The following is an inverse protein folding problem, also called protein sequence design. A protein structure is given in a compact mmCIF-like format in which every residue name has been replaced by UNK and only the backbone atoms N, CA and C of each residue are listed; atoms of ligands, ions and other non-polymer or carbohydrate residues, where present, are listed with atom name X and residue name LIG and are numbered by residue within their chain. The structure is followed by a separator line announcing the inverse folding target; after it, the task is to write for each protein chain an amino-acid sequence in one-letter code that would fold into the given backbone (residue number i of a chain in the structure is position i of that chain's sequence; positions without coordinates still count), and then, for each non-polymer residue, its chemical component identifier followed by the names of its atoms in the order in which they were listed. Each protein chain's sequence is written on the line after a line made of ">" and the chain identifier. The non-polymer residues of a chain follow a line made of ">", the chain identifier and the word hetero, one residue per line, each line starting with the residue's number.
data_IF_387481807735
#
_entry.id   IF_387481807735
#
_cell.length_a   1.000
_cell.length_b   1.000
_cell.length_c   1.000
_cell.angle_alpha   90.00
_cell.angle_beta   90.00
_cell.angle_gamma   90.00
#
_symmetry.space_group_name_H-M   'P 1'
#
loop_
_entity.id
_entity.type
_entity.pdbx_description
1 polymer ?
#
# COMPACT_ATOMS: atom_id res chain seq x y z
N UNK A 1 -36.72 21.86 -2.01
CA UNK A 1 -34.86 21.79 -1.77
C UNK A 1 -34.29 21.04 -1.14
N UNK A 2 -34.25 20.69 -0.22
CA UNK A 2 -33.56 20.17 1.17
C UNK A 2 -33.75 18.38 0.81
N UNK A 3 -34.54 18.05 0.33
CA UNK A 3 -35.34 16.67 0.21
C UNK A 3 -34.19 15.97 -1.07
N UNK A 4 -33.69 16.54 -2.23
CA UNK A 4 -33.34 15.88 -3.01
C UNK A 4 -31.48 15.65 -2.85
N UNK A 5 -31.17 16.60 -2.06
CA UNK A 5 -29.71 16.66 -1.53
C UNK A 5 -29.55 15.01 -0.94
N UNK A 6 -30.87 14.46 0.69
CA UNK A 6 -30.23 13.49 1.40
C UNK A 6 -30.44 11.93 0.04
N UNK A 7 -31.55 12.09 -0.53
CA UNK A 7 -31.69 11.24 -1.69
C UNK A 7 -30.46 10.95 -2.64
N UNK A 8 -29.77 12.03 -3.03
CA UNK A 8 -28.45 12.27 -4.11
C UNK A 8 -27.17 11.45 -3.34
N UNK A 9 -27.54 11.79 -1.71
CA UNK A 9 -26.33 11.32 -1.06
C UNK A 9 -26.12 9.89 -0.99
N UNK A 10 -27.56 9.16 -0.51
CA UNK A 10 -28.04 8.24 -0.42
C UNK A 10 -28.12 7.47 -2.03
N UNK A 11 -28.30 7.53 -2.50
CA UNK A 11 -28.06 6.97 -4.07
C UNK A 11 -26.70 6.94 -4.37
N UNK A 12 -25.83 7.70 -4.14
CA UNK A 12 -24.06 7.52 -4.58
C UNK A 12 -23.75 6.57 -3.47
N UNK A 13 -23.93 6.63 -2.17
CA UNK A 13 -23.20 5.69 -1.48
C UNK A 13 -24.10 4.06 -1.94
N UNK A 14 -25.75 4.25 -2.02
CA UNK A 14 -26.03 3.01 -2.47
C UNK A 14 -25.04 2.00 -4.10
N UNK A 15 -25.19 3.43 -4.98
CA UNK A 15 -24.45 3.12 -6.26
C UNK A 15 -23.15 2.80 -6.02
N UNK A 16 -22.42 3.06 -4.60
CA UNK A 16 -21.01 2.98 -4.42
C UNK A 16 -20.83 0.86 -3.78
N UNK A 17 -22.02 0.62 -2.90
CA UNK A 17 -22.26 -0.14 -2.27
C UNK A 17 -22.85 -1.19 -3.74
N UNK A 18 -23.35 -0.96 -4.31
CA UNK A 18 -24.06 -1.71 -5.68
C UNK A 18 -23.26 -2.50 -6.40
N UNK A 19 -21.92 -1.50 -6.72
CA UNK A 19 -20.65 -2.29 -7.47
C UNK A 19 -20.30 -3.14 -6.79
N UNK A 20 -20.01 -2.75 -5.11
CA UNK A 20 -19.39 -3.76 -4.11
C UNK A 20 -19.59 -5.47 -4.43
N UNK A 21 -21.06 -5.39 -4.96
CA UNK A 21 -21.81 -6.59 -4.94
C UNK A 21 -21.36 -7.61 -6.05
N UNK A 22 -20.61 -6.59 -7.23
CA UNK A 22 -20.67 -8.18 -8.53
C UNK A 22 -19.12 -8.49 -8.26
N UNK A 23 -18.60 -8.42 -7.14
CA UNK A 23 -17.00 -9.46 -6.63
C UNK A 23 -17.95 -10.67 -6.16
N UNK A 24 -17.54 -11.35 -7.31
CA UNK A 24 -17.74 -12.85 -6.85
C UNK A 24 -17.11 -13.29 -5.60
N UNK A 25 -17.91 -13.40 -4.55
CA UNK A 25 -17.20 -14.26 -3.30
C UNK A 25 -17.05 -15.79 -2.93
N UNK A 26 -16.05 -15.80 -3.95
CA UNK A 26 -15.53 -17.03 -3.68
C UNK A 26 -14.15 -17.48 -4.08
N UNK A 27 -13.30 -16.25 -3.90
CA UNK A 27 -11.81 -16.47 -3.81
C UNK A 27 -11.86 -15.73 -2.20
N UNK A 28 -11.27 -16.39 -1.08
CA UNK A 28 -10.77 -15.65 0.10
C UNK A 28 -10.21 -14.31 -0.32
N UNK A 29 -10.71 -13.15 1.03
CA UNK A 29 -10.66 -12.05 0.18
C UNK A 29 -9.41 -11.31 0.45
N UNK A 30 -8.90 -11.45 -0.92
CA UNK A 30 -7.68 -11.49 -1.52
C UNK A 30 -7.17 -9.78 -1.69
N UNK A 31 -7.02 -9.29 -0.82
CA UNK A 31 -6.20 -7.59 -1.21
C UNK A 31 -5.30 -6.81 -2.25
N UNK A 32 -4.50 -8.27 -2.72
CA UNK A 32 -3.97 -7.80 -3.70
C UNK A 32 -3.83 -9.01 -4.66
N UNK A 33 -3.95 -8.19 -6.27
CA UNK A 33 -3.68 -9.67 -7.40
C UNK A 33 -2.08 -9.35 -8.09
N UNK A 34 -1.21 -9.46 -7.87
CA UNK A 34 0.36 -9.19 -7.95
C UNK A 34 1.40 -10.26 -8.16
N UNK A 35 1.70 -10.84 -9.16
CA UNK A 35 2.86 -12.11 -9.13
C UNK A 35 4.06 -11.28 -8.11
N UNK A 36 4.49 -9.71 -8.62
CA UNK A 36 5.42 -9.84 -7.32
C UNK A 36 5.03 -9.12 -5.99
N UNK A 37 4.25 -9.39 -5.14
CA UNK A 37 3.61 -9.90 -4.19
C UNK A 37 4.47 -11.80 -3.71
N UNK A 38 4.76 -12.33 -4.39
CA UNK A 38 4.82 -13.70 -3.89
C UNK A 38 6.27 -13.74 -3.19
N UNK A 39 6.95 -12.65 -3.10
CA UNK A 39 8.31 -12.39 -1.92
C UNK A 39 8.00 -11.78 -1.00
N UNK A 40 8.52 -11.70 -0.03
CA UNK A 40 8.35 -10.98 1.13
C UNK A 40 6.73 -10.50 1.60
N UNK A 41 6.84 -9.07 2.40
CA UNK A 41 5.55 -8.44 2.82
C UNK A 41 4.36 -8.78 1.87
N UNK A 42 5.06 -8.76 0.57
CA UNK A 42 4.22 -8.17 -0.54
C UNK A 42 4.05 -6.59 -1.36
N UNK A 43 2.93 -6.11 -1.68
CA UNK A 43 2.65 -4.56 -2.36
C UNK A 43 2.39 -3.92 -1.48
N UNK A 44 3.78 -2.85 -1.30
CA UNK A 44 3.49 -2.05 -0.19
C UNK A 44 2.58 -0.75 -0.47
N UNK A 45 1.63 -0.56 0.43
CA UNK A 45 0.15 0.36 0.63
C UNK A 45 1.46 1.75 0.18
N UNK A 46 0.88 2.81 -0.75
CA UNK A 46 1.23 4.43 -0.42
C UNK A 46 0.34 4.51 1.02
N UNK A 47 1.65 5.10 1.64
CA UNK A 47 1.28 6.02 2.92
C UNK A 47 0.64 7.27 2.68
N UNK A 48 -0.35 7.42 3.77
CA UNK A 48 -0.81 8.88 3.83
C UNK A 48 -2.31 8.42 3.39
N UNK A 49 -3.10 9.84 3.55
CA UNK A 49 -4.63 10.18 3.72
C UNK A 49 -5.52 10.16 2.32
N UNK A 50 -6.32 10.04 2.07
CA UNK A 50 -6.96 10.42 0.63
C UNK A 50 -6.77 11.41 0.24
N UNK A 51 -6.11 12.73 0.82
CA UNK A 51 -5.67 13.79 0.43
C UNK A 51 -4.46 13.79 0.17
N UNK A 52 -3.64 13.26 0.63
CA UNK A 52 -2.28 12.56 -0.08
C UNK A 52 -2.12 11.80 -0.72
N UNK A 53 -2.59 11.00 -1.02
CA UNK A 53 -3.13 10.09 -2.20
C UNK A 53 -3.10 11.06 -3.32
N UNK A 54 -4.19 11.98 -3.60
CA UNK A 54 -4.58 12.37 -4.52
C UNK A 54 -3.75 13.64 -5.24
N UNK A 55 -2.55 13.96 -4.28
CA UNK A 55 -1.80 14.36 -4.50
C UNK A 55 -0.28 13.16 -4.57
N UNK A 56 -0.01 12.24 -5.30
CA UNK A 56 1.36 12.16 -5.63
C UNK A 56 1.21 10.90 -4.11
N UNK A 57 0.65 10.80 -3.27
CA UNK A 57 1.55 10.42 -1.86
C UNK A 57 2.11 11.64 -1.15
N UNK A 58 2.40 13.10 -1.74
CA UNK A 58 3.13 13.61 -0.89
C UNK A 58 2.53 14.34 0.02
N UNK A 59 3.47 15.21 1.38
CA UNK A 59 2.64 15.38 2.59
C UNK A 59 3.80 15.19 3.94
N UNK A 60 5.59 15.40 3.68
CA UNK A 60 6.08 14.77 4.87
C UNK A 60 6.00 16.36 5.43
N UNK A 61 6.03 17.05 4.54
CA UNK A 61 6.11 18.90 4.84
C UNK A 61 4.84 19.42 5.39
N UNK A 62 3.49 18.51 4.66
CA UNK A 62 2.19 19.45 5.20
C UNK A 62 1.92 19.42 6.43
N UNK A 63 1.33 20.37 6.80
CA UNK A 63 1.06 20.98 8.10
C UNK A 63 -0.33 21.14 8.10
N UNK A 64 -1.16 20.97 8.46
CA UNK A 64 -2.86 21.01 8.69
C UNK A 64 -3.32 21.37 9.94
N UNK A 65 -4.51 21.96 10.47
CA UNK A 65 -4.84 22.34 11.52
C UNK A 65 -6.44 21.43 11.42
N UNK A 66 -6.52 20.79 9.71
CA UNK A 66 -7.71 20.44 9.39
C UNK A 66 -7.78 18.75 9.46
N UNK A 67 -6.70 17.84 9.08
CA UNK A 67 -6.27 16.98 8.45
C UNK A 67 -5.52 16.39 9.37
N UNK A 68 -5.60 15.21 9.49
CA UNK A 68 -4.67 14.13 10.51
C UNK A 68 -3.25 14.12 9.61
N UNK A 69 -2.22 14.07 9.99
CA UNK A 69 -0.90 14.07 9.46
C UNK A 69 -0.34 12.38 9.91
N UNK A 70 -0.80 11.87 8.59
CA UNK A 70 -0.31 10.39 8.79
C UNK A 70 0.83 9.90 8.72
N UNK A 71 1.91 10.70 7.38
CA UNK A 71 2.82 10.90 7.24
C UNK A 71 4.13 11.22 7.96
N UNK A 72 4.27 12.51 8.60
CA UNK A 72 4.53 13.03 9.94
C UNK A 72 4.28 13.00 11.43
N UNK A 73 4.89 12.44 12.11
CA UNK A 73 4.43 12.73 13.69
C UNK A 73 4.78 14.04 14.00
N UNK A 74 4.86 14.88 13.79
CA UNK A 74 5.66 16.45 13.72
C UNK A 74 4.60 17.07 13.45
N UNK A 75 3.60 16.38 12.76
CA UNK A 75 2.61 17.36 12.42
C UNK A 75 1.16 17.69 13.27
N UNK A 76 1.33 16.57 14.21
CA UNK A 76 0.55 16.45 14.86
C UNK A 76 0.25 17.56 16.33
N UNK A 77 1.42 18.36 16.22
CA UNK A 77 1.39 19.48 16.80
C UNK A 77 0.56 20.52 16.52
N UNK A 78 0.17 20.25 14.74
CA UNK A 78 -0.35 21.55 14.17
C UNK A 78 -2.00 21.55 14.73
N UNK A 79 -2.46 20.73 15.24
CA UNK A 79 -3.99 20.60 16.06
C UNK A 79 -4.43 21.43 16.82
N UNK A 80 -5.20 21.98 16.12
CA UNK A 80 -5.79 23.48 16.70
C UNK A 80 -6.36 22.80 18.38
N UNK A 81 -6.54 23.76 19.23
CA UNK A 81 -7.06 23.44 20.35
C UNK A 81 -8.57 23.38 20.69
N UNK A 82 -8.94 22.31 21.51
CA UNK A 82 -10.50 22.34 21.47
C UNK A 82 -11.29 21.42 19.58
N UNK A 83 -10.15 20.89 19.18
CA UNK A 83 -10.47 20.20 17.76
C UNK A 83 -10.21 18.59 17.79
N UNK A 84 -11.41 17.82 17.22
CA UNK A 84 -10.79 16.40 16.92
C UNK A 84 -10.87 15.84 15.61
N UNK A 85 -10.12 15.34 14.49
CA UNK A 85 -9.75 15.43 13.79
C UNK A 85 -10.13 13.45 13.50
N UNK A 86 -10.91 13.18 12.46
CA UNK A 86 -11.18 11.73 12.20
C UNK A 86 -11.31 11.65 10.75
N UNK A 87 -10.23 10.49 10.27
CA UNK A 87 -10.18 10.40 8.79
C UNK A 87 -10.38 8.77 8.80
N UNK A 88 -11.29 8.35 7.91
CA UNK A 88 -11.48 7.02 6.91
C UNK A 88 -11.70 7.08 5.14
N UNK A 89 -10.73 6.13 4.83
CA UNK A 89 -10.20 6.33 3.32
C UNK A 89 -10.73 5.24 2.81
N UNK A 90 -11.24 4.49 1.34
CA UNK A 90 -11.40 3.43 1.24
C UNK A 90 -10.15 3.89 -0.66
N UNK A 91 -10.49 2.42 -1.26
CA UNK A 91 -9.50 2.41 -2.21
C UNK A 91 -9.84 1.53 -2.67
N UNK A 92 -10.06 1.18 -4.17
CA UNK A 92 -10.59 0.20 -5.13
C UNK A 92 -9.83 0.53 -6.25
N UNK A 93 -9.26 -0.95 -6.89
CA UNK A 93 -8.13 -1.12 -7.19
C UNK A 93 -8.31 -1.89 -8.62
N UNK A 94 -8.30 -1.70 -10.19
CA UNK A 94 -8.33 -2.28 -11.19
C UNK A 94 -6.89 -2.51 -12.00
N UNK A 95 -6.80 -3.74 -11.84
CA UNK A 95 -5.21 -4.40 -11.75
C UNK A 95 -4.85 -5.15 -13.05
N UNK A 96 -4.24 -4.61 -13.77
CA UNK A 96 -4.29 -5.64 -15.35
C UNK A 96 -2.91 -5.81 -15.39
N UNK A 97 -2.48 -7.37 -15.44
CA UNK A 97 -1.05 -7.77 -15.24
C UNK A 97 -0.94 -8.18 -16.62
N UNK A 98 0.48 -7.95 -17.71
CA UNK A 98 0.50 -8.81 -19.03
C UNK A 98 1.90 -9.06 -18.95
N UNK A 99 2.16 -10.48 -20.10
CA UNK A 99 3.65 -10.94 -19.81
C UNK A 99 3.92 -11.49 -21.07
N UNK A 100 4.90 -11.28 -21.49
CA UNK A 100 5.30 -12.01 -22.88
C UNK A 100 6.09 -13.70 -23.12
N UNK A 101 5.36 -14.21 -23.67
CA UNK A 101 5.49 -15.98 -23.33
C UNK A 101 6.46 -16.11 -24.84
N UNK A 102 7.72 -16.36 -24.53
CA UNK A 102 8.78 -16.63 -26.01
C UNK A 102 8.82 -17.55 -25.84
N UNK A 103 8.49 -17.99 -27.24
CA UNK A 103 8.05 -19.66 -27.79
C UNK A 103 9.51 -20.49 -28.46
N UNK A 104 10.44 -19.60 -28.65
CA UNK A 104 11.91 -19.58 -29.10
C UNK A 104 12.65 -18.79 -27.98
N UNK A 105 14.04 -18.54 -28.65
CA UNK A 105 15.33 -17.68 -27.97
C UNK A 105 15.24 -16.51 -28.62
N UNK A 106 14.23 -16.30 -29.64
CA UNK A 106 13.93 -15.07 -30.34
C UNK A 106 13.29 -13.95 -29.80
N UNK A 107 13.59 -13.17 -30.10
CA UNK A 107 13.29 -12.03 -29.21
C UNK A 107 11.65 -11.51 -29.67
N UNK A 108 11.82 -11.71 -30.51
CA UNK A 108 10.36 -11.29 -31.49
C UNK A 108 9.29 -12.34 -31.70
N UNK A 109 9.59 -13.39 -30.91
CA UNK A 109 8.49 -14.65 -31.52
C UNK A 109 8.17 -14.62 -30.14
N UNK A 110 6.74 -13.71 -29.80
CA UNK A 110 6.21 -14.21 -28.42
C UNK A 110 4.76 -13.99 -28.70
N UNK A 111 4.08 -14.51 -27.62
CA UNK A 111 2.64 -14.65 -27.51
C UNK A 111 2.66 -13.44 -26.06
N UNK A 112 1.50 -12.75 -25.37
CA UNK A 112 1.06 -11.90 -24.97
C UNK A 112 -0.01 -12.54 -23.91
N UNK A 113 -0.12 -13.05 -22.95
CA UNK A 113 -1.08 -13.37 -21.56
C UNK A 113 -1.18 -11.83 -20.75
N UNK A 114 -2.26 -12.13 -20.03
CA UNK A 114 -3.40 -11.03 -19.65
C UNK A 114 -4.06 -11.30 -18.80
N UNK A 115 -4.31 -10.37 -17.80
CA UNK A 115 -5.15 -11.19 -16.58
C UNK A 115 -5.32 -9.73 -15.71
N UNK A 116 -6.99 -9.24 -15.47
CA UNK A 116 -7.39 -8.56 -15.04
C UNK A 116 -7.87 -8.71 -13.89
N UNK A 117 -7.48 -8.06 -12.53
CA UNK A 117 -8.58 -8.00 -11.40
C UNK A 117 -8.90 -6.99 -10.38
N UNK A 118 -9.61 -7.65 -9.77
CA UNK A 118 -10.25 -6.10 -8.85
C UNK A 118 -10.25 -6.48 -7.70
N UNK A 119 -10.11 -5.16 -6.10
CA UNK A 119 -9.82 -5.37 -5.00
C UNK A 119 -10.63 -4.16 -4.43
N UNK A 120 -10.86 -4.01 -3.53
CA UNK A 120 -11.62 -3.17 -2.28
C UNK A 120 -11.00 -3.15 -1.57
N UNK A 121 -10.31 -2.35 -0.78
CA UNK A 121 -9.43 -1.79 0.35
C UNK A 121 -10.21 -1.01 1.29
N UNK A 122 -10.06 -1.34 3.02
CA UNK A 122 -10.15 -0.12 3.67
C UNK A 122 -8.82 0.54 3.88
N UNK A 123 -8.10 1.78 3.64
CA UNK A 123 -7.13 2.25 3.36
C UNK A 123 -6.55 2.70 4.74
N UNK A 124 -7.16 3.40 5.29
CA UNK A 124 -6.81 3.89 6.58
C UNK A 124 -8.40 4.63 7.54
N UNK A 125 -8.00 4.41 8.48
CA UNK A 125 -8.39 5.37 9.71
C UNK A 125 -7.59 5.91 10.68
N UNK A 126 -7.54 7.54 10.71
CA UNK A 126 -6.84 7.95 11.56
C UNK A 126 -7.57 9.28 12.72
N UNK A 127 -7.31 9.13 13.66
CA UNK A 127 -7.77 10.24 14.47
C UNK A 127 -6.44 11.00 15.74
N UNK A 128 -6.55 12.36 15.32
CA UNK A 128 -5.63 13.25 16.19
C UNK A 128 -6.68 14.27 16.73
N UNK A 129 -5.85 14.76 17.68
CA UNK A 129 -6.32 15.25 18.57
C UNK A 129 -5.45 16.35 19.71
N UNK A 130 -5.62 17.38 20.21
CA UNK A 130 -4.61 18.07 20.73
C UNK A 130 -4.64 17.44 22.20
N UNK A 131 -3.44 17.57 23.03
CA UNK A 131 -3.20 17.43 24.06
C UNK A 131 -3.06 18.27 25.37
N UNK A 132 -2.23 19.05 24.44
CA UNK A 132 -1.88 20.55 25.31
C UNK A 132 -1.52 21.38 24.25
N UNK A 133 -1.05 22.39 24.41
CA UNK A 133 -0.85 23.89 23.53
C UNK A 133 0.41 23.74 22.98
N UNK A 134 0.44 23.25 21.53
CA UNK A 134 1.66 23.13 20.93
C UNK A 134 1.58 21.18 20.85
N UNK A 135 0.80 20.28 21.68
CA UNK A 135 1.08 19.01 21.79
C UNK A 135 0.13 18.39 20.99
N UNK A 136 -0.11 17.44 20.55
CA UNK A 136 -0.94 16.62 19.71
C UNK A 136 -0.66 15.25 19.75
N UNK A 137 -1.61 14.51 19.99
CA UNK A 137 -2.04 13.13 19.88
C UNK A 137 -1.95 12.56 18.44
N UNK A 138 -1.99 11.36 18.10
CA UNK A 138 -2.35 11.09 16.43
C UNK A 138 -2.09 9.32 16.41
N UNK A 139 -3.26 8.62 15.98
CA UNK A 139 -3.34 7.35 15.82
C UNK A 139 -3.61 7.08 14.60
N UNK A 140 -3.06 6.07 13.71
CA UNK A 140 -3.79 5.69 12.66
C UNK A 140 -3.59 4.04 12.43
N UNK A 141 -4.53 3.51 11.62
CA UNK A 141 -4.92 2.18 11.62
C UNK A 141 -4.08 2.13 9.77
N UNK A 142 -3.49 1.40 8.91
CA UNK A 142 -3.27 1.56 7.87
C UNK A 142 -2.77 -0.11 7.23
N UNK A 143 -2.85 -0.65 6.53
CA UNK A 143 -2.78 -1.25 5.51
C UNK A 143 -0.93 -1.09 5.03
N UNK A 144 -0.20 -2.20 5.64
CA UNK A 144 0.91 -1.87 4.99
C UNK A 144 1.76 -2.73 4.21
N UNK A 145 1.12 -4.09 3.67
CA UNK A 145 1.65 -4.68 2.98
C UNK A 145 0.39 -5.73 2.80
N UNK A 146 0.40 -5.87 1.22
CA UNK A 146 -0.89 -7.30 1.20
C UNK A 146 -0.24 -8.03 0.48
N UNK A 147 -0.77 -9.18 0.29
CA UNK A 147 -0.06 -10.30 -0.76
C UNK A 147 -1.19 -11.16 -1.25
N UNK A 148 -1.08 -11.06 -2.70
CA UNK A 148 -2.31 -11.80 -3.45
C UNK A 148 -1.46 -12.36 -4.67
N UNK A 149 -1.57 -13.49 -5.24
CA UNK A 149 -1.16 -13.73 -6.10
C UNK A 149 -1.50 -15.14 -6.26
N UNK A 150 -1.89 -16.10 -7.70
CA UNK A 150 -2.00 -17.10 -8.20
C UNK A 150 -1.19 -17.33 -9.54
N UNK A 151 -0.32 -18.34 -9.46
CA UNK A 151 0.08 -18.56 -10.65
C UNK A 151 0.02 -20.10 -10.86
N UNK A 152 0.81 -20.78 -12.00
CA UNK A 152 0.73 -21.59 -12.39
C UNK A 152 1.50 -22.39 -13.54
N UNK A 153 2.19 -23.15 -12.96
CA UNK A 153 3.76 -23.94 -14.06
C UNK A 153 3.23 -25.57 -14.30
N UNK A 154 3.62 -25.41 -15.75
CA UNK A 154 3.60 -26.99 -16.28
C UNK A 154 4.53 -27.35 -16.32
N UNK A 155 5.32 -28.26 -15.90
CA UNK A 155 6.38 -29.12 -15.68
C UNK A 155 7.19 -29.20 -17.55
N UNK A 156 8.32 -29.13 -17.24
CA UNK A 156 9.01 -28.73 -19.06
C UNK A 156 9.81 -30.00 -19.47
N UNK A 157 10.06 -30.71 -18.25
CA UNK A 157 11.66 -31.79 -18.03
C UNK A 157 10.48 -32.59 -19.14
N UNK A 158 10.89 -33.40 -20.71
CA UNK A 158 10.62 -34.33 -21.14
C UNK A 158 10.73 -35.97 -20.41
N UNK A 159 11.62 -36.04 -19.61
CA UNK A 159 12.01 -37.41 -18.63
C UNK A 159 10.99 -37.43 -17.80
N UNK A 160 10.56 -35.82 -17.58
CA UNK A 160 9.60 -35.94 -15.86
C UNK A 160 8.04 -37.07 -16.71
N UNK A 161 8.00 -36.20 -18.02
CA UNK A 161 6.89 -36.30 -18.93
C UNK A 161 6.49 -37.56 -18.88
N UNK A 162 7.54 -38.27 -19.14
CA UNK A 162 7.56 -39.81 -19.47
C UNK A 162 7.28 -40.96 -18.40
N UNK A 163 7.71 -40.35 -17.47
CA UNK A 163 8.05 -41.19 -16.09
C UNK A 163 6.60 -40.82 -15.15
N UNK A 164 6.43 -39.65 -14.75
CA UNK A 164 5.29 -39.42 -14.07
C UNK A 164 4.00 -39.03 -14.59
N UNK A 165 4.03 -38.40 -15.99
CA UNK A 165 3.04 -37.83 -16.29
C UNK A 165 3.04 -36.62 -16.32
N UNK A 166 2.20 -35.69 -16.48
CA UNK A 166 1.91 -34.15 -16.89
C UNK A 166 2.18 -33.70 -15.03
N UNK A 167 3.04 -32.87 -14.89
CA UNK A 167 3.33 -32.38 -13.45
C UNK A 167 2.93 -30.51 -13.48
N UNK A 168 1.72 -30.13 -12.31
CA UNK A 168 1.27 -28.78 -12.27
C UNK A 168 1.68 -28.40 -11.47
N UNK A 169 2.37 -27.33 -10.60
CA UNK A 169 2.57 -26.38 -9.79
C UNK A 169 1.61 -25.16 -9.83
N UNK A 170 0.93 -25.20 -8.51
CA UNK A 170 0.19 -24.30 -8.11
C UNK A 170 0.46 -23.68 -7.02
N UNK A 171 0.65 -22.03 -7.46
CA UNK A 171 1.40 -20.91 -6.60
C UNK A 171 0.60 -20.21 -5.66
N UNK A 172 -0.26 -20.34 -4.85
CA UNK A 172 -1.02 -19.24 -4.35
C UNK A 172 -0.37 -18.22 -2.76
N UNK A 173 -0.41 -17.11 -2.52
CA UNK A 173 -0.33 -16.33 -1.33
C UNK A 173 -1.32 -15.45 -1.61
N UNK A 174 -1.79 -15.36 -0.39
CA UNK A 174 -2.72 -14.09 0.58
C UNK A 174 -2.34 -13.86 1.46
N UNK A 175 -2.57 -12.91 2.07
CA UNK A 175 -2.31 -12.39 3.48
C UNK A 175 -2.23 -10.62 3.40
N UNK A 176 -1.81 -10.11 4.57
CA UNK A 176 -2.17 -8.76 5.03
C UNK A 176 -1.26 -8.35 6.37
N UNK A 177 -0.66 -7.41 6.32
CA UNK A 177 0.04 -7.34 7.17
C UNK A 177 -0.05 -5.38 7.83
N UNK A 178 -1.17 -5.03 8.46
CA UNK A 178 -1.54 -4.01 9.19
C UNK A 178 -0.53 -3.43 10.18
N UNK A 179 -0.03 -1.59 9.65
CA UNK A 179 0.55 -1.15 10.67
C UNK A 179 -0.63 -0.20 11.72
N UNK A 180 -0.71 -0.54 12.46
CA UNK A 180 -1.20 0.36 14.11
C UNK A 180 0.25 1.77 14.72
N UNK A 181 -0.21 3.03 13.91
CA UNK A 181 0.69 4.08 14.64
C UNK A 181 -0.58 4.50 15.54
N UNK A 182 0.66 5.09 16.96
CA UNK A 182 0.26 6.06 17.45
C UNK A 182 1.74 6.94 18.01
N UNK A 183 1.31 8.06 17.98
CA UNK A 183 2.44 9.21 18.68
C UNK A 183 2.16 10.14 19.33
N UNK A 184 3.16 11.15 19.47
CA UNK A 184 2.91 12.36 19.99
C UNK A 184 3.76 13.83 19.10
N UNK A 185 3.23 14.46 18.95
CA UNK A 185 3.71 15.48 18.01
C UNK A 185 4.15 17.02 19.09
N UNK A 186 5.17 17.57 19.02
CA UNK A 186 5.04 18.80 19.76
C UNK A 186 6.16 19.74 19.46
N UNK A 187 4.96 20.76 18.93
CA UNK A 187 6.08 22.16 18.59
C UNK A 187 6.67 22.88 19.80
N UNK A 188 8.04 22.47 20.22
CA UNK A 188 8.81 23.33 21.22
C UNK A 188 9.35 24.55 21.02
N UNK A 189 9.46 25.12 19.83
CA UNK A 189 9.66 25.97 19.50
C UNK A 189 8.62 26.34 18.31
N UNK A 190 8.43 27.80 18.69
CA UNK A 190 7.27 28.45 17.50
C UNK A 190 7.81 28.51 15.94
N UNK A 191 6.81 27.07 15.43
CA UNK A 191 6.80 26.65 13.98
C UNK A 191 8.35 25.77 13.68
N UNK A 192 8.67 25.05 14.84
CA UNK A 192 9.52 24.23 14.72
C UNK A 192 8.67 22.94 15.48
N UNK A 193 8.62 21.60 14.84
CA UNK A 193 7.87 20.98 15.74
C UNK A 193 8.95 19.38 15.46
N UNK A 194 8.85 18.46 16.75
CA UNK A 194 9.87 17.21 16.64
C UNK A 194 8.70 16.18 17.12
N UNK A 195 8.45 15.02 16.33
CA UNK A 195 7.37 14.14 16.80
C UNK A 195 7.60 12.69 16.79
N UNK A 196 7.44 11.52 17.76
CA UNK A 196 7.64 10.01 17.81
C UNK A 196 6.70 9.27 17.89
N UNK A 197 6.71 8.95 17.06
CA UNK A 197 5.28 7.56 17.17
C UNK A 197 5.92 6.20 17.46
N UNK A 198 5.06 5.06 17.94
CA UNK A 198 4.98 3.80 18.01
C UNK A 198 4.70 3.08 16.69
N UNK A 199 5.01 2.07 15.91
CA UNK A 199 3.84 1.11 14.84
C UNK A 199 4.34 -0.06 15.24
N UNK A 200 3.31 -0.32 15.47
CA UNK A 200 3.33 -1.88 15.41
C UNK A 200 2.29 -2.82 14.10
N UNK A 201 3.52 -3.00 13.69
CA UNK A 201 3.17 -4.26 12.65
C UNK A 201 2.67 -5.86 13.25
N UNK A 202 1.13 -6.24 12.35
CA UNK A 202 0.50 -7.35 13.04
C UNK A 202 -0.10 -7.65 11.49
N UNK A 203 -0.14 -9.12 11.42
CA UNK A 203 -0.70 -9.53 10.32
C UNK A 203 -0.40 -11.07 9.89
N UNK A 204 -0.71 -12.14 8.80
CA UNK A 204 -0.34 -13.29 8.45
C UNK A 204 -0.35 -13.09 6.83
N UNK A 205 0.59 -13.65 6.58
CA UNK A 205 1.13 -14.22 5.12
C UNK A 205 1.08 -15.63 4.91
N UNK A 206 -0.08 -16.36 4.11
CA UNK A 206 0.41 -17.49 3.55
C UNK A 206 0.61 -17.64 2.61
N UNK A 207 1.38 -18.73 2.12
CA UNK A 207 2.00 -18.85 1.26
C UNK A 207 1.87 -20.40 0.61
N UNK A 208 1.04 -20.69 -0.16
CA UNK A 208 0.28 -22.37 -0.35
C UNK A 208 1.40 -22.81 -1.93
N UNK A 209 1.71 -23.87 -1.94
CA UNK A 209 2.14 -24.61 -3.30
C UNK A 209 1.61 -25.85 -3.41
N UNK A 210 1.34 -26.21 -4.33
CA UNK A 210 0.39 -27.76 -4.78
C UNK A 210 1.29 -27.92 -6.05
N UNK A 211 1.62 -29.44 -5.80
CA UNK A 211 2.22 -30.28 -7.01
C UNK A 211 1.16 -31.00 -6.87
N UNK A 212 0.27 -30.76 -8.51
CA UNK A 212 -0.62 -32.06 -8.93
C UNK A 212 -0.18 -32.91 -10.04
N UNK A 213 -0.30 -34.22 -10.32
CA UNK A 213 0.34 -34.96 -11.42
C UNK A 213 -1.48 -35.15 -11.85
N UNK A 214 -1.02 -35.51 -13.18
CA UNK A 214 -2.22 -35.72 -14.14
C UNK A 214 -1.33 -36.63 -15.04
N UNK A 215 -2.41 -37.59 -15.75
CA UNK A 215 -2.32 -39.05 -16.59
C UNK A 215 -2.27 -40.19 -16.47
N UNK A 216 -2.49 -40.75 -17.07
CA UNK A 216 -2.96 -42.55 -17.03
C UNK A 216 -2.01 -43.36 -17.05
N UNK A 217 -1.00 -43.04 -16.80
CA UNK A 217 0.56 -43.48 -17.28
C UNK A 217 0.43 -44.60 -16.15
N UNK A 218 0.83 -46.42 -16.48
CA UNK A 218 0.70 -47.28 -15.72
C UNK A 218 2.05 -47.02 -14.75
N UNK A 219 1.88 -47.41 -13.13
CA UNK A 219 2.63 -46.75 -12.77
C UNK A 219 2.28 -45.69 -11.62
N UNK A 220 1.36 -44.92 -12.07
CA UNK A 220 1.03 -43.66 -11.47
C UNK A 220 0.47 -43.84 -9.84
N UNK A 221 0.08 -45.06 -9.52
CA UNK A 221 -0.14 -45.23 -7.83
C UNK A 221 1.04 -44.90 -7.14
N UNK A 222 2.32 -44.75 -7.77
CA UNK A 222 3.54 -44.25 -6.93
C UNK A 222 3.53 -42.63 -6.79
N UNK A 223 3.16 -41.64 -7.46
CA UNK A 223 3.11 -40.60 -7.13
C UNK A 223 2.10 -39.93 -6.82
N UNK A 224 2.28 -39.43 -5.99
CA UNK A 224 1.08 -38.07 -5.65
C UNK A 224 0.94 -36.86 -5.12
N UNK A 225 -0.36 -35.95 -5.17
CA UNK A 225 -0.09 -35.24 -5.25
C UNK A 225 0.63 -34.46 -3.77
N UNK A 226 0.84 -33.37 -3.33
CA UNK A 226 1.77 -32.63 -2.49
C UNK A 226 0.94 -31.04 -2.08
N UNK A 227 0.59 -30.41 -1.13
CA UNK A 227 0.49 -29.23 -0.97
C UNK A 227 0.94 -29.18 0.42
N UNK A 228 2.25 -28.06 -0.11
CA UNK A 228 2.68 -26.95 1.03
C UNK A 228 1.82 -25.93 1.52
N UNK A 229 2.02 -25.38 2.78
CA UNK A 229 1.74 -24.41 3.66
C UNK A 229 2.64 -24.09 4.65
N UNK A 230 3.24 -22.66 3.98
CA UNK A 230 4.10 -21.73 5.00
C UNK A 230 2.86 -20.72 5.49
N UNK A 231 3.02 -20.49 6.73
CA UNK A 231 2.30 -19.53 7.64
C UNK A 231 2.75 -18.65 8.27
N UNK A 232 2.90 -17.74 7.83
CA UNK A 232 3.74 -16.06 8.33
C UNK A 232 3.02 -15.29 9.58
N UNK A 233 3.15 -15.71 11.02
CA UNK A 233 2.69 -14.49 11.44
C UNK A 233 3.77 -13.90 12.08
N UNK A 234 3.24 -12.68 11.81
CA UNK A 234 4.00 -11.31 12.11
C UNK A 234 3.48 -10.37 13.32
N UNK A 235 4.12 -9.84 14.08
CA UNK A 235 3.32 -8.74 15.18
C UNK A 235 5.52 -8.38 15.96
N UNK A 236 5.37 -6.93 15.38
CA UNK A 236 6.55 -6.45 15.96
C UNK A 236 6.47 -4.87 15.78
N UNK A 237 7.12 -4.37 16.81
CA UNK A 237 7.12 -2.66 16.88
C UNK A 237 8.29 -2.53 15.95
N UNK A 238 7.88 -1.01 15.78
CA UNK A 238 9.05 -0.54 15.11
C UNK A 238 8.63 1.33 15.59
N UNK A 239 9.58 1.95 15.20
CA UNK A 239 9.46 3.76 15.71
C UNK A 239 9.98 4.86 14.67
N UNK A 240 9.31 5.30 14.63
CA UNK A 240 9.03 6.51 13.58
C UNK A 240 9.37 8.43 14.19
N UNK A 241 10.53 8.80 14.09
CA UNK A 241 10.87 9.71 14.41
C UNK A 241 10.38 11.09 13.26
N UNK A 242 9.84 11.83 13.55
CA UNK A 242 9.64 13.60 12.29
C UNK A 242 10.04 14.72 13.09
N UNK A 243 10.65 15.40 11.90
CA UNK A 243 10.57 16.83 12.13
C UNK A 243 10.02 17.87 11.32
N UNK A 244 9.81 18.47 11.51
CA UNK A 244 8.53 20.31 10.59
C UNK A 244 9.15 21.29 11.28
N UNK A 245 9.47 22.42 10.37
CA UNK A 245 10.05 23.31 10.69
C UNK A 245 9.74 24.38 9.61
N UNK A 246 8.53 25.41 9.94
CA UNK A 246 8.17 26.25 9.22
C UNK A 246 9.21 27.76 8.89
N UNK A 247 9.64 27.49 7.60
CA UNK A 247 10.22 29.07 7.37
C UNK A 247 10.30 30.28 6.83
N UNK A 248 8.34 29.93 6.26
CA UNK A 248 8.11 30.85 6.16
C UNK A 248 6.35 31.13 6.85
N UNK A 249 6.47 31.95 8.01
CA UNK A 249 4.89 31.50 8.53
C UNK A 249 3.84 33.12 8.58
N UNK A 250 3.46 33.38 7.87
CA UNK A 250 2.95 34.66 7.33
C UNK A 250 1.05 34.48 7.68
N UNK A 251 0.21 35.22 7.88
CA UNK A 251 -1.10 34.97 8.12
C UNK A 251 -1.73 34.60 6.70
N UNK A 252 -1.06 34.60 5.51
CA UNK A 252 -1.43 33.97 4.05
C UNK A 252 -0.22 33.00 3.41
N UNK A 253 0.88 33.12 3.79
CA UNK A 253 1.68 32.04 2.98
C UNK A 253 2.81 31.18 4.17
N UNK A 254 2.52 29.97 4.19
CA UNK A 254 3.25 29.26 5.11
C UNK A 254 4.35 28.55 4.10
N UNK A 255 5.48 28.36 4.40
CA UNK A 255 6.73 27.45 3.59
C UNK A 255 7.71 26.40 4.89
N UNK A 256 6.83 25.08 4.54
CA UNK A 256 7.75 24.14 5.82
C UNK A 256 8.31 23.48 4.81
N UNK A 257 9.50 22.74 5.62
CA UNK A 257 10.32 21.40 5.65
C UNK A 257 9.82 20.76 6.37
N UNK A 258 10.33 19.15 5.86
CA UNK A 258 10.01 18.33 6.65
C UNK A 258 10.85 16.92 6.54
N UNK A 259 11.06 16.90 7.38
CA UNK A 259 11.94 14.93 7.58
C UNK A 259 11.61 13.78 8.57
N UNK A 260 11.48 12.76 8.06
CA UNK A 260 11.09 11.74 8.95
C UNK A 260 11.97 10.59 8.92
N UNK A 261 12.15 10.00 9.69
CA UNK A 261 12.91 8.59 10.01
C UNK A 261 12.17 7.49 10.55
N UNK A 262 12.36 6.81 9.79
CA UNK A 262 11.46 5.11 10.08
C UNK A 262 12.68 3.78 10.62
N UNK A 263 12.69 3.86 12.10
CA UNK A 263 13.46 2.50 12.10
C UNK A 263 12.82 1.11 11.57
N UNK A 264 14.06 0.78 10.86
CA UNK A 264 13.29 -0.68 10.49
C UNK A 264 13.88 -1.68 10.98
N UNK A 265 14.14 -2.85 10.55
CA UNK A 265 14.95 -4.00 10.89
C UNK A 265 13.97 -5.32 11.08
N UNK A 266 14.88 -6.44 12.06
CA UNK A 266 14.16 -8.03 11.62
C UNK A 266 12.43 -7.76 12.08
N UNK A 267 11.68 -8.61 11.77
CA UNK A 267 10.59 -8.70 11.67
C UNK A 267 9.99 -9.87 12.79
N UNK A 268 11.24 -11.16 12.47
CA UNK A 268 11.07 -12.42 12.76
C UNK A 268 9.56 -12.95 12.90
N UNK A 269 8.95 -12.81 12.33
CA UNK A 269 7.70 -13.97 12.02
C UNK A 269 7.99 -15.19 12.25
N UNK A 270 6.52 -15.58 13.08
CA UNK A 270 6.76 -16.65 13.75
C UNK A 270 6.10 -17.62 12.41
N UNK A 271 7.09 -19.12 11.68
CA UNK A 271 6.80 -19.24 10.53
C UNK A 271 6.27 -20.80 11.10
N UNK A 272 5.12 -21.63 11.01
CA UNK A 272 4.57 -22.65 10.74
C UNK A 272 4.82 -23.44 9.42
N UNK A 273 5.32 -24.11 8.91
CA UNK A 273 5.04 -25.01 7.87
C UNK A 273 4.50 -25.93 7.65
N UNK A 274 3.37 -26.30 6.70
CA UNK A 274 2.78 -27.78 6.97
C UNK A 274 2.76 -28.50 5.88
N UNK A 275 3.01 -29.75 5.57
CA UNK A 275 3.19 -30.62 4.17
C UNK A 275 2.12 -31.57 4.10
N UNK A 276 1.57 -31.84 3.33
CA UNK A 276 0.09 -32.20 3.20
C UNK A 276 0.50 -33.41 2.21
N UNK A 277 0.35 -34.92 2.63
CA UNK A 277 0.20 -35.65 0.89
C UNK A 277 -1.45 -36.65 0.79
N UNK A 278 -1.09 -36.74 -0.78
CA UNK A 278 -2.82 -36.89 -0.56
C UNK A 278 -3.86 -36.72 -0.68
N UNK A 279 -5.17 -36.96 -0.43
CA UNK A 279 -6.42 -36.52 -0.69
C UNK A 279 -6.41 -35.33 0.77
N UNK A 280 -5.96 -34.36 0.41
CA UNK A 280 -6.07 -33.12 1.36
C UNK A 280 -6.45 -32.62 2.88
N UNK A 281 -6.99 -33.76 3.57
CA UNK A 281 -7.80 -33.39 4.65
C UNK A 281 -7.16 -34.54 5.49
N UNK A 282 -6.66 -35.73 5.72
CA UNK A 282 -6.34 -36.75 6.58
C UNK A 282 -4.76 -37.04 7.07
N UNK A 283 -3.67 -36.45 5.93
CA UNK A 283 -1.99 -37.01 6.31
C UNK A 283 -1.40 -35.62 5.91
N UNK A 284 -1.54 -35.10 7.15
CA UNK A 284 -0.22 -34.14 8.08
C UNK A 284 0.87 -34.96 7.55
N UNK A 285 2.49 -34.83 7.20
CA UNK A 285 3.32 -35.82 6.94
C UNK A 285 4.24 -35.42 7.93
N UNK A 286 4.37 -33.67 8.02
CA UNK A 286 5.63 -32.71 7.96
C UNK A 286 4.77 -31.36 8.76
N UNK A 287 5.52 -31.46 10.23
CA UNK A 287 4.57 -29.83 10.74
C UNK A 287 5.48 -29.48 11.20
N UNK A 288 6.17 -28.07 11.09
CA UNK A 288 7.05 -27.71 11.89
C UNK A 288 6.99 -25.87 11.93
N UNK A 289 7.56 -25.43 13.47
CA UNK A 289 7.58 -24.22 13.57
C UNK A 289 9.04 -23.51 13.75
N UNK A 290 9.06 -22.59 13.09
CA UNK A 290 10.40 -21.74 13.02
C UNK A 290 10.07 -20.38 13.21
N UNK A 291 11.16 -19.47 13.25
CA UNK A 291 11.49 -18.28 13.10
C UNK A 291 12.27 -17.53 11.49
N UNK A 292 10.89 -17.11 10.78
CA UNK A 292 11.25 -16.32 9.63
C UNK A 292 12.25 -15.13 9.63
N UNK A 293 13.14 -15.04 8.71
CA UNK A 293 14.27 -13.70 8.69
C UNK A 293 13.50 -13.07 7.33
N UNK A 294 12.72 -12.23 7.93
CA UNK A 294 11.80 -11.04 7.32
C UNK A 294 12.36 -9.79 8.06
N UNK A 295 12.81 -8.60 7.18
CA UNK A 295 12.72 -6.97 7.76
C UNK A 295 12.22 -6.15 6.84
N UNK A 296 12.12 -4.87 7.72
CA UNK A 296 11.64 -4.35 7.33
C UNK A 296 13.06 -2.71 6.95
N UNK A 297 12.79 -2.45 6.20
CA UNK A 297 13.80 -1.01 6.02
C UNK A 297 13.78 -0.10 6.68
N UNK A 298 15.49 0.66 6.71
CA UNK A 298 15.19 2.03 7.60
C UNK A 298 14.71 2.80 6.38
N UNK A 299 13.75 3.98 6.83
CA UNK A 299 13.79 4.69 5.67
C UNK A 299 13.49 6.45 6.13
N UNK A 300 14.16 6.48 5.28
CA UNK A 300 14.91 8.60 5.54
C UNK A 300 13.50 9.44 4.53
N UNK A 301 13.08 9.92 5.03
CA UNK A 301 12.17 10.97 4.06
C UNK A 301 12.46 12.46 4.29
N UNK A 302 11.92 12.90 2.98
CA UNK A 302 12.51 14.61 3.17
C UNK A 302 11.20 15.27 2.48
N UNK A 303 10.83 16.71 2.91
CA UNK A 303 9.59 16.70 2.16
C UNK A 303 9.95 18.50 2.04
N UNK A 304 9.01 19.09 1.15
CA UNK A 304 8.72 20.59 1.30
C UNK A 304 7.32 20.80 1.05
N UNK A 305 6.62 22.10 1.61
CA UNK A 305 5.42 22.32 1.34
C UNK A 305 5.34 24.02 1.29
N UNK A 306 4.62 24.14 -0.15
CA UNK A 306 4.31 25.88 0.04
C UNK A 306 2.46 25.65 -0.04
N UNK A 307 2.52 26.57 1.05
CA UNK A 307 0.73 26.88 0.99
C UNK A 307 0.14 27.95 1.53
N UNK A 308 -0.44 28.46 0.53
CA UNK A 308 -1.61 29.43 0.62
C UNK A 308 -2.76 29.93 0.65
N UNK A 309 -3.56 30.92 0.63
CA UNK A 309 -4.93 30.41 0.20
C UNK A 309 -5.75 30.19 -0.88
N UNK A 310 -4.58 30.20 -1.62
CA UNK A 310 -5.36 29.39 -2.72
C UNK A 310 -4.78 28.04 -3.36
N UNK A 311 -3.84 27.89 -2.61
CA UNK A 311 -2.14 26.82 -3.57
C UNK A 311 -1.68 26.06 -2.59
N UNK A 312 -1.16 24.76 -2.51
CA UNK A 312 -0.73 24.21 -1.62
C UNK A 312 0.61 22.99 -3.12
N UNK A 313 1.60 23.37 -2.69
CA UNK A 313 2.45 22.53 -3.82
C UNK A 313 3.28 22.12 -2.83
N UNK A 314 3.47 20.83 -2.93
CA UNK A 314 4.52 19.43 -2.37
C UNK A 314 4.98 18.87 -3.56
N UNK A 315 6.66 18.62 -2.54
CA UNK A 315 7.57 17.86 -3.03
C UNK A 315 8.13 17.08 -2.72
N UNK A 316 7.88 15.59 -2.09
CA UNK A 316 9.08 14.68 -1.31
C UNK A 316 9.77 13.98 -1.91
N UNK A 317 11.01 13.51 -1.07
CA UNK A 317 11.82 12.35 -1.35
C UNK A 317 11.59 11.26 -0.34
N UNK A 318 11.59 10.36 -0.78
CA UNK A 318 11.79 8.55 0.19
C UNK A 318 12.69 8.22 -0.10
N UNK A 319 13.54 7.68 0.67
CA UNK A 319 14.87 6.78 0.23
C UNK A 319 14.52 5.46 1.35
N UNK A 320 14.30 4.19 0.94
CA UNK A 320 13.93 2.98 2.06
C UNK A 320 15.50 2.02 1.51
N UNK A 321 16.30 1.75 2.63
CA UNK A 321 17.56 0.74 2.65
C UNK A 321 16.52 -1.13 2.19
N UNK A 322 16.47 -1.24 1.58
CA UNK A 322 16.14 -2.85 1.55
C UNK A 322 16.82 -3.73 0.91
N UNK A 323 18.55 -3.31 0.47
CA UNK A 323 19.52 -3.81 0.14
C UNK A 323 20.44 -3.56 0.85
N UNK A 324 20.26 -3.36 1.99
CA UNK A 324 21.86 -3.25 2.62
C UNK A 324 22.38 -5.19 3.11
N UNK A 325 23.14 -4.86 4.42
CA UNK A 325 24.46 -6.13 4.33
C UNK A 325 23.72 -7.19 4.18
N UNK A 326 22.39 -7.60 4.48
CA UNK A 326 21.49 -8.80 4.47
C UNK A 326 20.35 -8.50 3.66
N UNK A 327 20.60 -8.09 2.30
CA UNK A 327 19.17 -8.37 1.51
C UNK A 327 18.86 -9.42 1.05
N UNK A 328 17.73 -9.92 1.18
CA UNK A 328 17.39 -10.93 1.48
C UNK A 328 17.17 -11.01 -0.18
N UNK A 329 18.00 -12.48 -0.57
CA UNK A 329 17.92 -12.66 -1.71
C UNK A 329 17.25 -14.25 -1.52
N UNK A 330 16.62 -14.74 -3.05
CA UNK A 330 16.21 -16.13 -2.86
C UNK A 330 15.63 -16.78 -4.52
N UNK A 331 16.81 -17.66 -4.40
CA UNK A 331 16.72 -18.12 -6.12
C UNK A 331 15.38 -19.25 -5.87
N UNK A 332 15.24 -19.09 -6.97
CA UNK A 332 13.75 -20.29 -7.28
C UNK A 332 14.43 -21.86 -7.67
N UNK A 333 14.05 -22.85 -7.11
CA UNK A 333 14.82 -24.27 -6.91
C UNK A 333 13.99 -24.73 -8.30
N UNK A 334 12.95 -24.46 -9.08
CA UNK A 334 12.96 -24.69 -10.00
C UNK A 334 12.98 -24.06 -11.70
N UNK A 335 13.35 -22.84 -11.64
CA UNK A 335 13.69 -22.28 -12.70
C UNK A 335 15.02 -21.36 -12.44
N UNK A 336 15.52 -21.48 -11.54
CA UNK A 336 16.98 -21.04 -10.68
C UNK A 336 16.13 -19.14 -11.02
N UNK A 337 15.74 -18.63 -11.33
CA UNK A 337 15.53 -17.10 -11.51
C UNK A 337 15.74 -16.71 -9.92
N UNK A 338 16.51 -15.88 -9.99
CA UNK A 338 16.86 -14.85 -8.47
C UNK A 338 15.85 -13.76 -8.06
N UNK A 339 15.69 -13.35 -7.15
CA UNK A 339 15.14 -12.65 -6.58
C UNK A 339 15.65 -11.61 -5.72
N UNK A 340 16.37 -10.50 -5.36
CA UNK A 340 16.75 -9.62 -4.96
C UNK A 340 16.06 -8.27 -4.38
N UNK A 341 16.35 -8.12 -3.07
CA UNK A 341 16.00 -6.74 -2.41
C UNK A 341 16.56 -5.71 -2.94
N UNK A 342 16.16 -4.42 -3.07
CA UNK A 342 17.08 -3.05 -4.13
C UNK A 342 16.69 -2.08 -2.86
N UNK A 343 17.33 -1.24 -2.67
CA UNK A 343 17.48 0.22 -2.15
C UNK A 343 15.86 0.91 -3.21
N UNK A 344 15.05 1.36 -2.50
CA UNK A 344 14.12 2.41 -3.22
C UNK A 344 14.40 3.74 -3.35
N UNK A 345 14.09 4.68 -4.03
CA UNK A 345 14.03 5.86 -3.83
C UNK A 345 12.87 6.23 -4.99
N UNK A 346 11.94 7.37 -4.05
CA UNK A 346 10.85 7.57 -4.33
C UNK A 346 10.88 9.16 -4.29
N UNK A 347 10.03 9.49 -5.87
CA UNK A 347 10.02 11.11 -5.78
C UNK A 347 8.12 10.86 -6.15
N UNK A 348 8.02 12.41 -5.14
CA UNK A 348 6.57 12.47 -5.17
C UNK A 348 5.89 14.07 -4.75
N UNK A 349 5.73 14.37 -6.06
CA UNK A 349 4.75 15.69 -6.17
C UNK A 349 3.11 15.74 -6.09
N UNK A 350 2.78 16.51 -5.48
CA UNK A 350 1.21 17.35 -5.05
C UNK A 350 1.20 18.45 -5.23
N UNK A 351 0.01 19.07 -5.85
CA UNK A 351 -0.42 20.45 -5.78
C UNK A 351 -2.07 19.87 -5.62
N UNK A 352 -2.87 21.45 -5.25
CA UNK A 352 -3.94 21.41 -4.48
C UNK A 352 -4.37 23.16 -5.37
N UNK A 353 -5.53 23.15 -5.78
CA UNK A 353 -5.66 24.42 -6.02
C UNK A 353 -7.45 24.75 -5.24
N UNK A 354 -7.63 25.93 -4.85
CA UNK A 354 -8.93 26.28 -4.20
C UNK A 354 -9.20 27.70 -4.77
N UNK A 355 -9.90 27.61 -5.56
CA UNK A 355 -10.50 28.89 -6.11
C UNK A 355 -10.47 30.15 -5.18
N UNK A 356 -12.33 29.69 -4.27
CA UNK A 356 -12.07 30.66 -3.45
C UNK A 356 -12.76 29.85 -1.65
N UNK A 357 -11.75 29.44 -0.80
CA UNK A 357 -12.35 28.77 0.29
C UNK A 357 -13.75 29.03 1.14
N UNK A 358 -14.02 30.65 0.68
CA UNK A 358 -14.96 31.06 1.36
C UNK A 358 -16.57 32.06 0.28
N UNK A 359 -16.05 31.49 -0.99
CA UNK A 359 -16.94 31.28 -1.56
C UNK A 359 -18.94 31.24 -1.12
N UNK A 360 -19.79 31.90 -0.71
CA UNK A 360 -20.98 31.86 0.05
C UNK A 360 -21.82 31.47 -1.80
N UNK A 361 -21.73 31.89 -3.04
CA UNK A 361 -22.51 31.48 -3.61
C UNK A 361 -22.47 30.43 -5.04
N UNK A 362 -21.00 30.24 -4.87
CA UNK A 362 -20.89 29.40 -5.89
C UNK A 362 -20.30 28.19 -5.16
N UNK A 363 -20.66 26.80 -5.04
CA UNK A 363 -19.86 25.74 -4.16
C UNK A 363 -18.89 24.88 -5.16
N UNK A 364 -18.70 25.34 -6.71
CA UNK A 364 -17.68 24.82 -6.95
C UNK A 364 -16.10 25.77 -7.04
N UNK A 365 -16.18 26.67 -6.46
CA UNK A 365 -15.19 27.57 -6.28
C UNK A 365 -14.38 27.91 -4.65
N UNK A 366 -15.41 26.46 -3.93
CA UNK A 366 -14.73 26.32 -2.49
C UNK A 366 -14.20 24.36 -2.73
N UNK A 367 -14.48 24.00 -4.18
CA UNK A 367 -13.81 22.59 -3.95
C UNK A 367 -12.70 22.65 -4.27
N UNK A 368 -11.64 21.87 -3.41
CA UNK A 368 -10.36 21.76 -3.56
C UNK A 368 -10.16 20.47 -5.10
N UNK A 369 -8.91 21.27 -5.93
CA UNK A 369 -8.61 20.43 -7.05
C UNK A 369 -7.34 19.94 -6.69
N UNK A 370 -6.53 18.74 -6.96
CA UNK A 370 -5.35 17.98 -6.66
C UNK A 370 -5.40 17.53 -8.02
N UNK A 371 -3.76 17.51 -8.37
CA UNK A 371 -3.19 16.79 -8.90
C UNK A 371 -1.77 16.45 -8.67
N UNK A 372 -1.20 15.25 -8.59
CA UNK A 372 0.35 14.99 -7.81
C UNK A 372 0.84 13.72 -9.28
N UNK A 373 2.17 13.12 -8.60
CA UNK A 373 3.06 12.01 -9.94
C UNK A 373 3.42 11.55 -8.42
N UNK A 374 3.66 10.28 -8.56
CA UNK A 374 5.15 9.60 -7.85
C UNK A 374 6.00 8.43 -8.87
N UNK A 375 7.51 8.97 -8.64
CA UNK A 375 8.16 8.16 -9.77
C UNK A 375 8.71 7.45 -8.59
N UNK A 376 9.31 6.00 -8.70
CA UNK A 376 10.20 5.52 -8.20
C UNK A 376 10.71 3.81 -8.48
N UNK A 377 11.81 3.35 -7.88
CA UNK A 377 11.89 1.92 -8.56
C UNK A 377 11.09 1.15 -6.96
N UNK A 378 10.58 -0.29 -7.26
CA UNK A 378 9.95 -1.07 -6.39
C UNK A 378 11.44 -1.68 -5.70
N UNK A 379 10.71 -2.37 -4.89
CA UNK A 379 11.77 -2.93 -3.76
C UNK A 379 12.60 -4.43 -4.28
N UNK A 380 12.05 -4.99 -4.96
CA UNK A 380 12.58 -6.25 -5.81
C UNK A 380 13.03 -5.70 -7.04
N UNK A 381 13.99 -6.79 -7.37
CA UNK A 381 14.75 -6.97 -8.26
C UNK A 381 14.47 -8.21 -9.14
N UNK A 382 14.60 -8.74 -10.44
CA UNK A 382 14.58 -10.16 -10.68
C UNK A 382 15.61 -10.49 -11.79
N UNK A 383 16.38 -11.00 -11.24
CA UNK A 383 17.93 -11.24 -12.05
C UNK A 383 18.71 -10.21 -12.34
N UNK A 384 18.89 -9.63 -11.63
CA UNK A 384 19.89 -7.81 -11.34
C UNK A 384 18.87 -7.10 -12.24
N UNK A 385 17.30 -7.03 -12.76
CA UNK A 385 16.39 -6.32 -13.33
C UNK A 385 15.68 -5.48 -12.26
N UNK A 386 16.01 -4.12 -12.59
CA UNK A 386 14.86 -3.47 -11.46
C UNK A 386 13.68 -3.17 -11.63
N UNK A 387 12.59 -3.09 -11.49
CA UNK A 387 11.14 -2.34 -11.50
C UNK A 387 10.90 -1.59 -11.32
N UNK A 388 10.66 -0.94 -12.61
CA UNK A 388 9.95 0.92 -11.70
C UNK A 388 8.82 1.13 -11.71
N UNK A 389 8.63 1.84 -10.81
CA UNK A 389 6.86 2.35 -10.87
C UNK A 389 6.77 3.69 -11.08
N UNK A 390 5.48 3.84 -11.59
CA UNK A 390 5.03 5.73 -11.78
C UNK A 390 3.59 5.50 -11.55
N UNK A 391 2.98 6.46 -10.97
CA UNK A 391 1.54 7.23 -10.95
C UNK A 391 1.60 8.54 -10.88
N UNK A 392 0.05 8.56 -11.86
CA UNK A 392 -0.37 10.35 -11.61
C UNK A 392 -1.63 10.17 -10.99
N UNK A 393 -2.07 10.95 -10.29
CA UNK A 393 -2.95 11.00 -9.37
C UNK A 393 -4.13 12.38 -9.83
N UNK A 394 -5.03 12.57 -9.63
CA UNK A 394 -6.01 13.32 -10.10
C UNK A 394 -7.35 13.64 -8.80
N UNK A 395 -7.75 14.30 -7.83
CA UNK A 395 -8.65 14.59 -6.63
C UNK A 395 -9.56 15.66 -6.71
N UNK A 396 -10.61 15.87 -6.06
CA UNK A 396 -11.53 16.65 -5.56
C UNK A 396 -11.75 16.48 -4.15
N UNK A 397 -12.00 17.57 -3.64
CA UNK A 397 -12.04 17.46 -2.02
C UNK A 397 -13.40 18.54 -2.20
N UNK A 398 -14.78 17.91 -1.68
CA UNK A 398 -15.92 18.41 -1.24
C UNK A 398 -16.80 18.74 -0.30
N UNK A 399 -15.97 20.41 0.21
CA UNK A 399 -16.29 20.66 1.49
C UNK A 399 -17.69 20.40 1.77
N UNK A 400 -18.74 19.97 3.22
CA UNK A 400 -19.62 19.90 3.13
C UNK A 400 -20.02 20.90 4.00
N UNK A 401 -21.54 21.69 3.90
CA UNK A 401 -22.24 22.64 3.47
C UNK A 401 -22.51 22.88 5.08
N UNK A 402 -23.14 22.04 6.08
CA UNK A 402 -23.73 22.33 7.16
C UNK A 402 -22.17 21.80 8.49
N UNK A 403 -21.22 21.25 8.29
CA UNK A 403 -20.19 21.48 8.96
C UNK A 403 -19.01 21.85 8.62
N UNK A 404 -18.63 23.04 8.90
CA UNK A 404 -17.57 23.59 8.32
C UNK A 404 -16.15 23.13 9.15
N UNK A 405 -15.67 22.64 8.01
CA UNK A 405 -14.51 21.76 7.95
C UNK A 405 -14.27 20.06 7.38
N UNK A 406 -15.65 19.32 7.49
CA UNK A 406 -15.82 18.28 6.93
C UNK A 406 -15.57 18.11 5.61
N UNK A 407 -15.35 17.49 5.15
CA UNK A 407 -14.59 16.67 3.53
C UNK A 407 -15.32 15.61 2.76
N UNK A 408 -15.73 15.51 1.60
CA UNK A 408 -15.72 14.35 1.21
C UNK A 408 -14.67 14.35 -0.42
N UNK A 409 -13.30 13.24 -0.02
CA UNK A 409 -12.13 13.73 -1.19
C UNK A 409 -12.59 12.37 -1.63
N UNK A 410 -12.51 12.68 -3.34
CA UNK A 410 -12.58 11.43 -4.24
C UNK A 410 -11.61 11.69 -5.15
N UNK A 411 -10.98 10.48 -5.01
CA UNK A 411 -9.63 10.50 -6.52
C UNK A 411 -9.25 9.52 -7.10
N UNK A 412 -9.01 9.62 -7.97
CA UNK A 412 -8.49 8.61 -9.02
C UNK A 412 -6.90 8.82 -9.06
N UNK A 413 -6.31 7.24 -9.13
CA UNK A 413 -4.30 6.98 -9.60
C UNK A 413 -4.76 6.04 -10.56
N UNK A 414 -3.71 6.73 -11.95
CA UNK A 414 -3.32 5.62 -13.01
C UNK A 414 -1.86 5.24 -12.92
N UNK A 415 -1.76 4.11 -12.90
CA UNK A 415 -0.43 3.75 -12.90
C UNK A 415 0.24 2.86 -13.12
N UNK A 416 1.83 2.26 -13.29
CA UNK A 416 2.14 1.24 -14.15
C UNK A 416 3.59 0.69 -13.40
N UNK A 417 3.74 -0.40 -12.94
CA UNK A 417 5.13 -1.26 -12.18
C UNK A 417 5.38 -2.42 -13.04
N UNK A 418 6.93 -2.56 -13.31
CA UNK A 418 7.52 -3.28 -14.45
C UNK A 418 7.45 -2.83 -15.80
N UNK A 419 7.86 -3.74 -16.46
CA UNK A 419 8.31 -3.23 -18.09
C UNK A 419 7.88 -4.86 -18.50
N UNK A 420 8.16 -4.78 -20.10
CA UNK A 420 8.17 -5.88 -20.90
C UNK A 420 9.47 -6.68 -21.12
N UNK A 421 10.77 -6.01 -19.99
CA UNK A 421 12.29 -6.71 -20.46
C UNK A 421 11.59 -8.18 -20.30
N UNK A 422 12.78 -9.44 -20.83
CA UNK A 422 13.30 -10.33 -21.00
C UNK A 422 14.04 -10.75 -19.99
N UNK A 423 13.89 -11.53 -19.06
CA UNK A 423 15.32 -12.61 -18.47
C UNK A 423 14.87 -14.25 -18.87
N UNK A 424 16.38 -14.83 -18.78
CA UNK A 424 16.55 -16.04 -19.28
C UNK A 424 16.56 -16.96 -17.70
N UNK A 425 15.57 -17.80 -17.88
CA UNK A 425 15.76 -18.97 -16.40
C UNK A 425 16.81 -19.49 -16.67
N UNK A 426 17.78 -19.40 -15.37
CA UNK A 426 19.29 -20.36 -15.32
C UNK A 426 19.12 -21.79 -15.54
N UNK A 427 18.15 -22.15 -14.51
CA UNK A 427 17.92 -23.66 -15.34
C UNK A 427 17.74 -24.40 -16.16
N UNK A 428 16.35 -23.64 -16.83
CA UNK A 428 15.32 -24.07 -18.27
C UNK A 428 16.12 -24.06 -19.48
N UNK A 429 16.67 -22.98 -19.47
CA UNK A 429 17.31 -22.29 -20.49
C UNK A 429 16.56 -21.34 -21.47
N UNK A 430 15.20 -21.13 -20.84
CA UNK A 430 14.00 -20.52 -21.56
C UNK A 430 13.94 -19.29 -21.00
N UNK A 431 13.27 -18.10 -21.99
CA UNK A 431 13.49 -16.54 -22.34
C UNK A 431 11.70 -16.52 -21.26
N UNK A 432 11.73 -15.52 -20.58
CA UNK A 432 10.60 -15.01 -19.99
C UNK A 432 10.43 -13.73 -20.06
N UNK A 433 9.60 -13.20 -20.42
CA UNK A 433 9.41 -11.61 -20.19
C UNK A 433 8.93 -11.33 -18.54
N UNK A 434 9.16 -10.45 -17.70
CA UNK A 434 8.94 -9.82 -16.47
C UNK A 434 7.48 -9.09 -16.74
N UNK A 435 6.72 -9.37 -15.66
CA UNK A 435 5.32 -8.91 -15.70
C UNK A 435 4.50 -7.28 -15.87
N UNK A 436 4.47 -6.92 -16.80
CA UNK A 436 3.94 -5.71 -16.99
C UNK A 436 2.47 -4.89 -16.17
N UNK A 437 2.76 -4.43 -15.22
CA UNK A 437 1.00 -4.17 -14.55
C UNK A 437 1.02 -2.75 -14.90
N UNK A 438 -0.70 -2.64 -15.00
CA UNK A 438 -1.27 -1.21 -15.18
C UNK A 438 -2.31 -1.27 -14.62
N UNK A 439 -2.09 -0.07 -13.82
CA UNK A 439 -3.45 -0.34 -12.69
C UNK A 439 -4.38 1.20 -12.97
N UNK A 440 -5.48 1.19 -12.52
CA UNK A 440 -6.71 2.29 -11.84
C UNK A 440 -7.20 2.49 -10.87
N UNK A 441 -7.01 3.01 -9.71
CA UNK A 441 -7.37 3.30 -8.04
C UNK A 441 -7.79 4.04 -8.20
N UNK A 442 -9.44 3.56 -8.10
CA UNK A 442 -10.17 4.94 -7.05
C UNK A 442 -10.23 5.05 -5.41
N UNK A 443 -10.35 6.41 -5.20
CA UNK A 443 -9.95 6.58 -4.05
C UNK A 443 -11.47 7.34 -2.93
N UNK A 444 -11.85 6.98 -2.09
CA UNK A 444 -12.48 7.62 -1.37
C UNK A 444 -12.23 7.91 -0.11
N UNK A 445 -12.40 9.10 0.36
CA UNK A 445 -11.75 9.46 1.73
C UNK A 445 -13.05 10.64 2.51
N UNK A 446 -13.12 10.51 4.09
CA UNK A 446 -13.95 11.22 4.66
C UNK A 446 -13.09 11.90 5.62
N UNK A 447 -12.99 13.35 5.57
CA UNK A 447 -12.13 13.81 6.94
C UNK A 447 -13.21 14.46 7.63
N UNK A 448 -13.43 14.12 9.17
CA UNK A 448 -14.30 14.89 9.59
C UNK A 448 -13.19 15.55 10.82
N UNK A 449 -13.81 16.80 10.74
CA UNK A 449 -13.09 17.66 11.55
C UNK A 449 -14.14 18.31 12.83
N UNK A 450 -14.52 18.35 13.97
CA UNK A 450 -15.01 18.55 14.78
C UNK A 450 -13.79 19.68 15.55
N UNK A 451 -15.04 20.79 16.38
CA UNK A 451 -14.62 21.60 17.16
C UNK A 451 -15.25 21.39 18.95
N UNK A 452 -14.67 20.26 19.28
CA UNK A 452 -15.13 20.07 20.62
C UNK A 452 -14.42 19.72 22.02
N UNK A 453 -15.57 20.41 22.86
CA UNK A 453 -14.30 20.74 24.55
C UNK A 453 -14.13 19.98 25.17
N UNK A 454 -14.19 18.53 24.81
CA UNK A 454 -13.73 17.58 25.54
C UNK A 454 -12.49 17.27 26.42
N UNK A 455 -11.94 18.44 26.61
CA UNK A 455 -10.70 18.78 27.59
C UNK A 455 -11.27 20.30 28.34
N UNK A 456 -12.24 20.99 28.27
CA UNK A 456 -12.77 22.01 28.82
C UNK A 456 -14.34 21.66 29.72
N UNK A 457 -14.01 21.71 31.22
CA UNK A 457 -14.80 21.72 31.74
C UNK A 457 -15.62 22.74 31.65
N UNK A 458 -17.35 22.65 31.12
CA UNK A 458 -17.70 23.78 31.33
C UNK A 458 -17.98 24.07 32.55
N UNK A 459 -17.84 25.34 32.26
CA UNK A 459 -17.98 26.97 33.46
C UNK A 459 -19.85 26.60 33.58
N UNK A 460 -20.81 26.07 34.73
CA UNK A 460 -21.75 26.19 34.92
C UNK A 460 -21.55 27.71 35.98
N UNK A 461 -22.34 28.64 35.05
CA UNK A 461 -22.39 29.49 35.94
C UNK A 461 -23.46 29.95 36.24
#
# INVERSE_FOLDING_TARGET
>A
MRIYNKAFLVALVVALFGVARTASAQDSAINAYSPYTMYGIGELGVNGNAINRTMGGAGIAFRSTQMASLLNPAGYSATLRNSFIFEVGMEGNFLKNTQRKYTSTDISDYTTAANAKNTANLREIAIQFPVAKGLGFGFSLTPYGSVGYKMHALEQNEDTWGTVGAVMYNYQGDGDVTEIKAGLGWEFVRGVSIGIAAKYYWGNILHNYTTSIYGDYVGSGDYVSTKGLDDYAISNFKFQVGLQANLIATKKRMLTIGATYDYGGPLNPKVTQTIYIGDYASSVVFKEDSRGQMRLPHSVGAGICYQDSKFIVMADYEYQNWGGDNAFIQTDSHTGMSVKYVDTNTYKFGFEYIPNRFDVRNYFKRVSYRIGARYGNYYQSYEGRNIDQWAVTAGFGFPLRFMAAHSINVGVEVGGRGNHESVVMPKLNQRIGLIRQNYVKLQLGFSLFGEDYWFVRPKID
#
